data_IF_050268769545
#
_entry.id   IF_050268769545
#
_cell.length_a   1.000
_cell.length_b   1.000
_cell.length_c   1.000
_cell.angle_alpha   90.00
_cell.angle_beta   90.00
_cell.angle_gamma   90.00
#
_symmetry.space_group_name_H-M   'P 1'
#
loop_
_entity.id
_entity.type
_entity.pdbx_description
1 polymer ?
#
# COMPACT_ATOMS: atom_id res chain seq x y z
N UNK A 1 4.13 11.46 7.57
CA UNK A 1 3.55 10.70 6.59
C UNK A 1 1.57 11.09 6.95
N UNK A 2 1.11 10.77 8.25
CA UNK A 2 -0.48 11.21 8.25
C UNK A 2 -0.74 12.25 7.86
N UNK A 3 -0.08 13.79 8.24
CA UNK A 3 -0.43 14.96 7.33
C UNK A 3 -0.22 15.06 6.12
N UNK A 4 0.12 14.06 5.22
CA UNK A 4 0.06 14.28 3.68
C UNK A 4 -1.06 13.40 2.61
N UNK A 5 -1.74 12.36 3.76
CA UNK A 5 -2.72 11.71 2.98
C UNK A 5 -3.61 11.73 4.02
N UNK A 6 -4.57 12.73 3.19
CA UNK A 6 -5.68 12.31 3.62
C UNK A 6 -7.06 11.94 3.32
N UNK A 7 -7.56 11.37 2.02
CA UNK A 7 -7.92 11.15 1.38
C UNK A 7 -7.20 10.11 0.43
N UNK A 8 -7.73 8.40 0.33
CA UNK A 8 -7.78 7.84 -1.03
C UNK A 8 -8.78 7.54 -1.94
N UNK A 9 -8.68 7.47 -3.12
CA UNK A 9 -9.26 6.92 -4.05
C UNK A 9 -8.90 6.02 -4.91
N UNK A 10 -9.88 4.78 -5.73
CA UNK A 10 -9.17 3.58 -6.56
C UNK A 10 -8.05 4.29 -7.65
N UNK A 11 -8.00 4.85 -7.97
CA UNK A 11 -6.51 5.68 -9.03
C UNK A 11 -5.19 5.72 -8.29
N UNK A 12 -5.92 6.36 -6.55
CA UNK A 12 -4.37 6.48 -5.83
C UNK A 12 -3.40 5.73 -5.73
N UNK A 13 -4.83 4.32 -5.62
CA UNK A 13 -4.06 2.74 -5.16
C UNK A 13 -3.57 1.66 -6.22
N UNK A 14 -4.97 2.18 -7.34
CA UNK A 14 -4.30 0.89 -8.01
C UNK A 14 -3.97 1.61 -9.60
N UNK A 15 -3.56 3.00 -9.97
CA UNK A 15 -2.91 3.79 -11.05
C UNK A 15 -1.94 3.83 -10.99
N UNK A 16 -0.89 3.42 -10.52
CA UNK A 16 0.28 3.28 -10.77
C UNK A 16 1.30 2.48 -10.22
N UNK A 17 2.39 2.28 -10.82
CA UNK A 17 3.07 0.96 -10.79
C UNK A 17 3.91 0.78 -9.21
N UNK A 18 4.03 -0.60 -8.89
CA UNK A 18 4.27 -0.11 -7.19
C UNK A 18 5.23 0.20 -6.65
N UNK A 19 4.99 0.77 -5.93
CA UNK A 19 5.50 1.64 -4.73
C UNK A 19 6.06 3.32 -5.19
N UNK A 20 4.75 3.55 -6.50
CA UNK A 20 4.95 4.40 -6.99
C UNK A 20 3.74 5.69 -6.76
N UNK A 21 2.57 4.86 -5.71
CA UNK A 21 1.15 5.35 -5.82
C UNK A 21 2.17 6.77 -4.74
N UNK A 22 0.21 7.40 -4.21
CA UNK A 22 0.17 8.21 -2.97
C UNK A 22 0.92 8.10 -1.93
N UNK A 23 0.85 6.54 -1.57
CA UNK A 23 1.50 6.25 0.17
C UNK A 23 3.08 6.07 -0.06
N UNK A 24 3.46 5.74 -0.95
CA UNK A 24 4.67 4.75 -0.97
C UNK A 24 5.25 6.04 -1.42
N UNK A 25 5.77 7.12 -2.44
CA UNK A 25 6.03 8.09 -2.86
C UNK A 25 6.22 9.16 -1.11
N UNK A 26 5.50 9.38 -0.57
CA UNK A 26 5.89 10.14 0.78
C UNK A 26 6.25 9.31 1.66
N UNK A 27 6.11 8.04 1.69
CA UNK A 27 6.91 6.88 2.99
C UNK A 27 8.50 7.11 2.23
N UNK A 28 8.66 7.30 1.32
CA UNK A 28 10.18 6.82 0.69
C UNK A 28 11.19 8.15 1.50
N UNK A 29 10.56 9.40 1.09
CA UNK A 29 11.08 10.37 2.06
C UNK A 29 11.44 10.14 3.79
N UNK A 30 10.64 9.38 4.43
CA UNK A 30 10.55 9.36 5.73
C UNK A 30 10.95 8.43 6.03
N UNK A 31 10.39 6.96 6.17
CA UNK A 31 11.01 5.74 6.17
C UNK A 31 12.17 5.25 5.68
N UNK A 32 13.00 4.38 6.35
CA UNK A 32 14.51 4.33 5.84
C UNK A 32 14.61 3.03 5.81
N UNK A 33 13.42 2.04 5.80
CA UNK A 33 13.29 0.39 5.88
C UNK A 33 12.95 0.26 5.09
N UNK A 34 12.67 -0.26 3.78
CA UNK A 34 11.99 -1.07 2.82
C UNK A 34 11.44 -1.92 2.86
N UNK A 35 11.67 -2.50 4.06
CA UNK A 35 10.71 -3.59 4.64
C UNK A 35 9.63 -2.60 5.69
N UNK A 36 9.12 -1.90 5.43
CA UNK A 36 8.05 -1.11 6.48
C UNK A 36 6.80 -1.58 6.47
N UNK A 37 5.96 -2.48 6.67
CA UNK A 37 4.76 -2.73 6.95
C UNK A 37 3.65 -1.55 7.00
N UNK A 38 3.79 -0.64 7.32
CA UNK A 38 2.99 0.99 7.10
C UNK A 38 2.45 1.09 6.00
N UNK A 39 3.16 1.16 4.61
CA UNK A 39 2.84 1.74 3.75
C UNK A 39 1.66 0.86 3.17
N UNK A 40 2.21 -0.66 3.35
CA UNK A 40 1.54 -1.51 2.95
C UNK A 40 0.04 -1.63 3.63
N UNK A 41 0.02 -1.49 5.20
CA UNK A 41 -0.78 -1.43 5.60
C UNK A 41 -2.20 -0.37 5.22
N UNK A 42 -1.60 0.78 4.87
CA UNK A 42 -1.94 1.80 4.73
C UNK A 42 -3.04 1.35 3.57
N UNK A 43 -2.27 1.43 2.25
CA UNK A 43 -3.23 0.67 1.08
C UNK A 43 -4.01 -0.35 1.17
N UNK A 44 -3.87 -1.16 2.06
CA UNK A 44 -4.75 -2.39 2.39
C UNK A 44 -6.10 -1.88 3.27
N UNK A 45 -5.85 -1.18 4.20
CA UNK A 45 -6.64 -0.36 4.85
C UNK A 45 -8.08 0.64 3.62
N UNK A 46 -7.40 1.06 2.66
CA UNK A 46 -8.22 1.58 1.21
C UNK A 46 -8.80 0.29 0.03
N UNK A 47 -8.11 -0.28 0.06
CA UNK A 47 -9.06 -1.46 -0.73
C UNK A 47 -9.75 -2.07 0.29
N UNK A 48 -10.12 -2.10 1.68
CA UNK A 48 -10.92 -3.09 2.44
C UNK A 48 -12.36 -1.71 2.69
N UNK A 49 -12.06 -0.27 2.57
CA UNK A 49 -13.02 0.39 2.24
C UNK A 49 -13.12 0.83 1.28
N UNK A 50 -12.91 0.28 0.31
CA UNK A 50 -13.42 0.81 -1.13
C UNK A 50 -14.10 -0.50 -1.79
N UNK A 51 -14.14 -1.44 -0.80
CA UNK A 51 -14.42 -3.11 -1.30
C UNK A 51 -14.00 -3.65 -2.45
N UNK A 52 -12.42 -3.27 -2.26
CA UNK A 52 -11.13 -4.10 -3.43
C UNK A 52 -10.77 -4.91 -2.83
N UNK A 53 -10.55 -5.24 -1.29
CA UNK A 53 -10.05 -6.41 -0.11
C UNK A 53 -10.98 -7.79 -0.46
N UNK A 54 -11.26 -8.22 -1.66
CA UNK A 54 -11.45 -9.25 -1.62
C UNK A 54 -10.37 -10.53 -1.17
N UNK A 55 -10.92 -11.28 -0.04
CA UNK A 55 -10.47 -12.53 0.80
C UNK A 55 -10.22 -13.26 -0.36
N UNK A 56 -8.35 -13.74 -0.53
CA UNK A 56 -8.06 -14.96 -1.01
C UNK A 56 -6.78 -15.99 -0.39
N UNK A 57 -7.06 -17.26 -0.68
CA UNK A 57 -6.10 -18.15 -0.09
C UNK A 57 -4.44 -17.56 -1.07
N UNK A 58 -3.66 -17.11 0.29
CA UNK A 58 -2.13 -16.85 -0.11
C UNK A 58 -1.06 -17.92 0.32
N UNK A 59 -0.63 -18.53 -0.44
CA UNK A 59 0.94 -19.65 -0.28
C UNK A 59 1.44 -18.75 -0.72
N UNK A 60 3.11 -18.95 -0.05
CA UNK A 60 4.41 -18.31 0.14
C UNK A 60 4.69 -20.29 -0.20
N UNK A 61 6.08 -19.98 -1.03
CA UNK A 61 6.46 -21.20 -1.83
C UNK A 61 7.89 -20.63 -1.50
N UNK A 62 8.84 -21.13 -0.93
CA UNK A 62 10.08 -21.01 -1.18
C UNK A 62 11.01 -22.03 -2.11
N UNK A 63 11.47 -21.53 -2.92
CA UNK A 63 12.64 -22.05 -3.94
C UNK A 63 13.88 -22.37 -3.40
N UNK A 64 14.48 -23.67 -3.62
CA UNK A 64 15.69 -24.33 -2.95
C UNK A 64 16.72 -24.22 -4.04
#
# INVERSE_FOLDING_TARGET
MASMITCLTVQDILGFPFGEDSVYRPAKKVISHASCPVPCGIIKAAEAELGLAVKQDVLIHFIQ
#
